data_IF_688118025984
#
_entry.id   IF_688118025984
#
_cell.length_a   1.000
_cell.length_b   1.000
_cell.length_c   1.000
_cell.angle_alpha   90.00
_cell.angle_beta   90.00
_cell.angle_gamma   90.00
#
_symmetry.space_group_name_H-M   'P 1'
#
loop_
_entity.id
_entity.type
_entity.pdbx_description
1 polymer ?
#
# COMPACT_ATOMS: atom_id res chain seq x y z
N UNK A 1 -1.27 14.56 -4.30
CA UNK A 1 -1.34 13.50 -2.96
C UNK A 1 -0.09 13.78 -2.77
N UNK A 2 0.60 14.00 -1.53
CA UNK A 2 1.82 14.14 -0.69
C UNK A 2 2.38 12.31 -0.12
N UNK A 3 1.51 11.65 0.54
CA UNK A 3 1.93 10.54 0.87
C UNK A 3 2.12 9.52 -0.09
N UNK A 4 1.71 9.47 -1.54
CA UNK A 4 1.60 8.79 -2.36
C UNK A 4 2.96 8.51 -3.09
N UNK A 5 4.08 10.17 -2.85
CA UNK A 5 5.14 9.90 -3.18
C UNK A 5 6.34 9.53 -2.10
N UNK A 6 6.03 9.44 -1.01
CA UNK A 6 6.85 8.67 -0.30
C UNK A 6 6.74 7.78 0.03
N UNK A 7 5.39 6.83 -0.01
CA UNK A 7 5.22 5.42 -0.12
C UNK A 7 6.10 4.97 -1.90
N UNK A 8 5.75 5.70 -2.66
CA UNK A 8 6.95 4.82 -4.25
C UNK A 8 8.48 5.28 -3.58
N UNK A 9 8.70 6.92 -2.54
CA UNK A 9 10.07 6.66 -2.36
C UNK A 9 10.48 5.58 -1.40
N UNK A 10 9.92 4.86 -0.46
CA UNK A 10 10.28 4.00 0.14
C UNK A 10 10.43 2.27 -0.22
N UNK A 11 9.47 1.94 -1.25
CA UNK A 11 9.49 1.20 -2.27
C UNK A 11 10.79 1.00 -3.20
N UNK A 12 11.58 2.21 -3.87
CA UNK A 12 12.78 2.61 -4.25
C UNK A 12 13.65 2.58 -3.32
N UNK A 13 13.88 2.81 -2.37
CA UNK A 13 15.05 2.41 -1.48
C UNK A 13 15.08 1.07 -0.29
N UNK A 14 13.70 0.16 -0.39
CA UNK A 14 13.90 -0.81 -0.09
C UNK A 14 13.84 -1.61 -1.18
N UNK A 15 14.12 -1.32 -2.80
CA UNK A 15 14.75 -2.09 -3.72
C UNK A 15 16.37 -2.12 -3.75
N UNK A 16 16.60 -0.93 -3.08
CA UNK A 16 18.00 -0.34 -2.96
C UNK A 16 19.00 -1.26 -2.62
N UNK A 17 18.09 -2.03 -1.08
CA UNK A 17 18.84 -2.19 0.26
C UNK A 17 18.59 -4.02 -0.24
N UNK A 18 17.92 -4.55 -1.22
CA UNK A 18 17.67 -5.55 -1.46
C UNK A 18 19.13 -6.03 -2.81
N UNK A 19 19.24 -4.94 -3.34
CA UNK A 19 20.40 -4.86 -3.99
C UNK A 19 21.70 -5.03 -3.40
N UNK A 20 21.81 -4.42 -2.54
CA UNK A 20 22.97 -4.53 -1.18
C UNK A 20 23.13 -5.75 -0.91
N UNK A 21 22.17 -6.52 -0.45
CA UNK A 21 22.07 -7.63 0.18
C UNK A 21 21.53 -7.42 1.60
N UNK A 22 20.91 -6.55 2.10
CA UNK A 22 19.83 -6.58 2.94
C UNK A 22 18.48 -7.19 2.85
N UNK A 23 18.15 -8.23 2.14
CA UNK A 23 17.14 -8.80 1.90
C UNK A 23 16.01 -8.79 2.76
N UNK A 24 16.49 -9.10 4.09
CA UNK A 24 15.44 -8.95 5.36
C UNK A 24 15.05 -8.13 5.50
N UNK A 25 15.58 -6.51 5.43
CA UNK A 25 15.10 -5.53 5.78
C UNK A 25 14.52 -5.01 4.90
N UNK A 26 14.90 -5.02 3.40
CA UNK A 26 14.19 -5.06 2.24
C UNK A 26 12.80 -5.02 2.14
N UNK A 27 12.84 -6.44 2.85
CA UNK A 27 11.07 -7.46 2.68
C UNK A 27 10.52 -6.65 3.44
N UNK A 28 10.79 -6.34 4.95
CA UNK A 28 9.74 -5.64 5.71
C UNK A 28 9.86 -4.43 5.38
N UNK A 29 10.51 -3.06 4.58
CA UNK A 29 10.26 -1.72 4.28
C UNK A 29 9.38 -2.03 2.87
N UNK A 30 9.23 -2.90 2.32
CA UNK A 30 8.71 -3.23 0.93
C UNK A 30 7.14 -3.28 1.20
N UNK A 31 7.09 -4.62 2.18
CA UNK A 31 5.65 -4.95 3.08
C UNK A 31 4.88 -3.85 3.72
N UNK A 32 5.72 -3.06 4.29
CA UNK A 32 5.17 -2.04 5.17
C UNK A 32 4.95 -0.62 3.94
N UNK A 33 5.61 -0.37 3.01
CA UNK A 33 5.30 0.48 1.78
C UNK A 33 3.93 0.21 1.12
N UNK A 34 3.52 -1.19 0.61
CA UNK A 34 2.90 -1.84 0.61
C UNK A 34 1.84 -1.98 0.70
N UNK A 35 1.75 -1.99 2.26
CA UNK A 35 0.51 -1.91 3.27
C UNK A 35 -0.06 -0.56 2.88
N UNK A 36 0.53 0.42 3.41
CA UNK A 36 0.84 1.66 3.06
C UNK A 36 -0.35 2.43 1.77
N UNK A 37 0.73 2.01 0.69
CA UNK A 37 -0.27 2.34 -0.72
C UNK A 37 -1.35 1.37 -0.68
N UNK A 38 -2.13 0.44 -0.28
CA UNK A 38 -3.08 -0.02 -0.38
C UNK A 38 -3.92 0.59 0.20
N UNK A 39 -3.77 0.83 1.35
CA UNK A 39 -4.46 1.45 2.77
C UNK A 39 -4.88 3.15 2.27
N UNK A 40 -3.86 3.76 1.18
CA UNK A 40 -4.15 4.60 0.22
C UNK A 40 -4.79 4.35 -1.17
N UNK A 41 -4.72 3.29 -1.62
CA UNK A 41 -5.51 2.90 -2.67
C UNK A 41 -7.23 2.77 -2.36
N UNK A 42 -7.07 1.52 -1.17
CA UNK A 42 -8.25 1.77 -0.80
C UNK A 42 -8.81 2.71 0.07
N UNK A 43 -8.37 3.89 0.44
CA UNK A 43 -9.10 5.24 0.86
C UNK A 43 -9.74 6.04 -0.57
N UNK A 44 -8.84 5.41 -1.92
CA UNK A 44 -9.16 6.02 -2.92
C UNK A 44 -9.59 5.16 -4.32
N UNK A 45 -9.71 4.08 -3.66
CA UNK A 45 -10.96 3.24 -4.68
C UNK A 45 -12.59 3.89 -3.32
N UNK A 46 -13.25 4.55 -4.91
CA UNK A 46 -15.01 4.02 -4.11
C UNK A 46 -15.29 2.86 -3.79
N UNK A 47 -15.36 2.54 -2.44
CA UNK A 47 -16.27 1.39 -2.10
C UNK A 47 -17.36 1.03 -3.34
N UNK A 48 -17.00 -0.01 -4.28
CA UNK A 48 -18.49 -0.47 -4.52
C UNK A 48 -19.58 -0.10 -3.18
N UNK A 49 -20.28 1.04 -3.96
CA UNK A 49 -21.07 1.02 -3.19
C UNK A 49 -21.61 0.44 -2.59
N UNK A 50 -21.85 0.33 -1.43
CA UNK A 50 -22.69 -0.78 -0.28
C UNK A 50 -24.03 -1.01 -1.25
N UNK A 51 -24.65 -1.55 -1.67
CA UNK A 51 -25.83 -2.42 -2.06
C UNK A 51 -26.47 -2.22 -1.04
N UNK A 52 -27.48 -0.76 -0.99
CA UNK A 52 -28.61 -0.83 0.21
C UNK A 52 -29.59 -2.47 -0.46
N UNK A 53 -29.16 -3.28 0.06
CA UNK A 53 -30.30 -4.47 -0.51
C UNK A 53 -29.75 -6.08 0.74
N UNK A 54 -30.69 -5.67 1.35
CA UNK A 54 -31.69 -6.83 2.17
C UNK A 54 -32.33 -5.83 3.38
N UNK A 55 -33.22 -4.68 3.07
CA UNK A 55 -34.26 -4.91 3.62
C UNK A 55 -35.10 -5.62 2.94
N UNK A 56 -35.82 -6.76 3.53
CA UNK A 56 -36.87 -7.26 3.44
C UNK A 56 -37.16 -8.21 4.88
N UNK A 57 -38.72 -7.43 5.29
CA UNK A 57 -39.68 -8.08 5.91
C UNK A 57 -39.37 -9.29 6.47
#
# INVERSE_FOLDING_TARGET
MRKSKDIKRKRKLAAIEFRKGNKTEAYKMYAEAKKELDELRGRNKPAPAAAPAAAAE
#
